data_IF_980121283045
#
_entry.id   IF_980121283045
#
_cell.length_a   1.000
_cell.length_b   1.000
_cell.length_c   1.000
_cell.angle_alpha   90.00
_cell.angle_beta   90.00
_cell.angle_gamma   90.00
#
_symmetry.space_group_name_H-M   'P 1'
#
loop_
_entity.id
_entity.type
_entity.pdbx_description
1 polymer ?
#
# COMPACT_ATOMS: atom_id res chain seq x y z
N UNK A 1 -23.58 -18.55 -18.87
CA UNK A 1 -23.86 -17.95 -17.14
C UNK A 1 -23.47 -16.65 -17.18
N UNK A 2 -23.78 -15.57 -17.01
CA UNK A 2 -24.04 -14.34 -16.83
C UNK A 2 -22.87 -13.79 -15.72
N UNK A 3 -21.76 -13.38 -16.55
CA UNK A 3 -20.55 -12.76 -15.59
C UNK A 3 -21.34 -11.14 -15.12
N UNK A 4 -21.60 -11.44 -14.13
CA UNK A 4 -22.68 -9.98 -13.65
C UNK A 4 -21.10 -9.74 -13.14
N UNK A 5 -20.12 -8.84 -13.16
CA UNK A 5 -18.76 -8.88 -13.06
C UNK A 5 -19.12 -7.22 -12.32
N UNK A 6 -18.65 -7.72 -10.77
CA UNK A 6 -18.82 -5.71 -9.94
C UNK A 6 -18.29 -4.63 -10.77
N UNK A 7 -18.79 -3.69 -11.30
CA UNK A 7 -18.75 -2.55 -11.78
C UNK A 7 -16.87 -1.51 -10.81
N UNK A 8 -16.26 -1.20 -11.54
CA UNK A 8 -15.03 -0.60 -10.84
C UNK A 8 -15.27 0.19 -9.72
N UNK A 9 -16.62 0.98 -9.52
CA UNK A 9 -16.85 1.52 -8.46
C UNK A 9 -16.88 0.41 -7.14
N UNK A 10 -18.06 -0.73 -7.51
CA UNK A 10 -18.06 -1.42 -6.60
C UNK A 10 -17.11 -2.24 -5.98
N UNK A 11 -16.10 -2.58 -6.68
CA UNK A 11 -14.96 -3.20 -6.07
C UNK A 11 -14.10 -2.32 -5.56
N UNK A 12 -14.12 -1.36 -6.09
CA UNK A 12 -13.44 0.00 -4.94
C UNK A 12 -14.39 0.34 -3.66
N UNK A 13 -15.79 -0.04 -3.42
CA UNK A 13 -16.33 0.29 -2.43
C UNK A 13 -15.84 -1.01 -1.45
N UNK A 14 -15.99 -1.86 -2.06
CA UNK A 14 -15.55 -3.23 -1.19
C UNK A 14 -14.08 -3.04 -0.47
N UNK A 15 -13.18 -2.34 -1.31
CA UNK A 15 -11.82 -2.07 -0.26
C UNK A 15 -12.36 -1.25 0.64
N UNK A 16 -12.90 -0.22 0.29
CA UNK A 16 -13.25 1.05 0.82
C UNK A 16 -13.61 0.39 2.47
N UNK A 17 -14.86 -0.08 2.30
CA UNK A 17 -15.87 -0.81 3.33
C UNK A 17 -14.67 -1.87 4.20
N UNK A 18 -14.21 -2.72 3.66
CA UNK A 18 -13.05 -3.30 4.54
C UNK A 18 -12.43 -2.67 5.31
N UNK A 19 -11.87 -1.45 4.39
CA UNK A 19 -11.09 -0.49 5.21
C UNK A 19 -11.31 0.00 6.55
N UNK A 20 -12.87 0.23 5.95
CA UNK A 20 -13.28 1.47 7.35
C UNK A 20 -13.76 0.44 8.56
N UNK A 21 -13.60 -0.67 8.65
CA UNK A 21 -13.82 -1.80 9.77
C UNK A 21 -12.31 -1.69 10.58
N UNK A 22 -11.47 -0.91 9.81
CA UNK A 22 -9.40 -0.91 10.88
C UNK A 22 -10.03 0.70 11.01
N UNK A 23 -9.20 0.68 12.38
CA UNK A 23 -8.48 1.80 12.94
C UNK A 23 -7.73 2.38 11.76
N UNK A 24 -7.63 4.15 11.83
CA UNK A 24 -7.48 4.91 10.71
C UNK A 24 -5.56 4.20 10.14
N UNK A 25 -5.02 4.16 11.45
CA UNK A 25 -3.48 3.61 10.82
C UNK A 25 -3.76 2.48 9.73
N UNK A 26 -4.31 1.52 10.71
CA UNK A 26 -4.51 0.14 10.09
C UNK A 26 -5.34 0.02 8.32
N UNK A 27 -6.20 0.79 8.29
CA UNK A 27 -7.43 0.92 7.18
C UNK A 27 -6.15 1.54 6.51
N UNK A 28 -4.90 2.56 6.23
CA UNK A 28 -4.14 3.38 5.38
C UNK A 28 -3.45 1.95 5.05
N UNK A 29 -2.55 1.07 5.54
CA UNK A 29 -2.00 0.05 5.43
C UNK A 29 -2.88 -0.95 4.29
N UNK A 30 -3.81 -1.39 4.82
CA UNK A 30 -4.47 -2.00 3.99
C UNK A 30 -4.75 -1.67 2.80
N UNK A 31 -5.27 -0.14 2.69
CA UNK A 31 -5.93 0.63 1.15
C UNK A 31 -3.79 0.81 0.75
N UNK A 32 -3.27 0.67 1.20
CA UNK A 32 -1.67 0.78 0.26
C UNK A 32 -0.98 -0.21 0.13
N UNK A 33 -1.41 -1.58 0.48
CA UNK A 33 -0.70 -2.79 -0.22
C UNK A 33 -1.84 -3.34 -1.16
N UNK A 34 -3.22 -2.85 -1.46
CA UNK A 34 -3.55 -2.98 -2.17
C UNK A 34 -3.48 -2.32 -3.55
N UNK A 35 -2.88 -0.95 -3.61
CA UNK A 35 -2.22 -0.22 -4.04
C UNK A 35 -2.52 -0.58 -6.10
N UNK A 36 -1.64 -1.17 -6.05
CA UNK A 36 -1.74 -1.89 -7.34
C UNK A 36 -3.19 -2.28 -8.45
N UNK A 37 -3.92 -3.29 -6.85
CA UNK A 37 -4.79 -3.63 -7.69
C UNK A 37 -6.29 -2.47 -7.50
N UNK A 38 -6.10 -1.53 -6.78
CA UNK A 38 -7.20 -0.36 -7.15
C UNK A 38 -6.54 0.61 -8.22
N UNK A 39 -5.08 0.50 -8.53
CA UNK A 39 -4.87 1.16 -9.94
C UNK A 39 -5.13 0.58 -11.42
N UNK A 40 -4.85 -1.13 -11.06
CA UNK A 40 -5.78 -1.75 -12.12
C UNK A 40 -7.24 -1.68 -12.36
N UNK A 41 -8.01 -1.20 -11.57
CA UNK A 41 -9.63 -1.15 -11.42
C UNK A 41 -9.49 0.43 -11.75
N UNK A 42 -8.74 1.30 -11.86
CA UNK A 42 -9.26 2.64 -12.35
C UNK A 42 -8.35 2.73 -13.81
N UNK A 43 -7.91 2.05 -14.00
CA UNK A 43 -7.56 1.67 -15.56
C UNK A 43 -6.15 2.49 -15.69
N UNK A 44 -4.95 1.78 -14.41
CA UNK A 44 -3.85 2.86 -14.27
C UNK A 44 -2.86 1.75 -14.08
N UNK A 45 -1.41 1.75 -14.50
CA UNK A 45 -1.12 3.11 -15.38
C UNK A 45 -2.05 2.92 -17.18
N UNK A 46 -2.20 4.09 -17.36
CA UNK A 46 -2.92 4.01 -18.64
C UNK A 46 -1.61 3.72 -19.73
N UNK A 47 -2.45 3.25 -21.06
CA UNK A 47 -1.60 3.59 -22.32
C UNK A 47 -0.39 4.46 -22.17
N UNK A 48 -0.63 5.80 -22.53
CA UNK A 48 0.34 6.52 -22.43
C UNK A 48 1.16 6.78 -21.25
N UNK A 49 0.83 6.46 -20.14
CA UNK A 49 1.91 6.24 -18.85
C UNK A 49 2.65 5.21 -19.28
N UNK A 50 2.12 4.16 -19.76
CA UNK A 50 2.88 2.82 -19.78
C UNK A 50 4.21 3.93 -20.97
N UNK A 51 3.69 4.08 -21.77
CA UNK A 51 4.33 4.74 -22.95
C UNK A 51 5.44 5.40 -22.57
N UNK A 52 5.17 6.07 -21.87
CA UNK A 52 6.25 7.41 -21.13
C UNK A 52 7.12 6.69 -20.57
N UNK A 53 6.66 5.64 -19.47
CA UNK A 53 7.16 4.87 -18.58
C UNK A 53 8.51 3.94 -19.55
N UNK A 54 8.03 3.48 -20.26
CA UNK A 54 8.99 2.86 -21.29
C UNK A 54 10.16 3.82 -21.68
N UNK A 55 10.15 4.72 -21.72
CA UNK A 55 11.48 5.55 -21.97
C UNK A 55 12.05 6.33 -21.11
N UNK A 56 11.85 5.89 -19.86
CA UNK A 56 12.52 6.16 -18.91
C UNK A 56 13.58 5.05 -18.57
N UNK A 57 14.85 5.53 -18.10
CA UNK A 57 15.98 5.10 -17.72
C UNK A 57 15.95 4.64 -16.19
N UNK A 58 17.01 3.20 -15.81
CA UNK A 58 16.38 2.76 -14.30
C UNK A 58 16.49 3.70 -13.56
N UNK A 59 17.25 4.72 -13.52
CA UNK A 59 17.43 6.20 -12.15
C UNK A 59 15.95 6.86 -12.32
N UNK A 60 15.67 7.05 -13.44
CA UNK A 60 14.54 7.94 -13.80
C UNK A 60 12.98 7.08 -13.31
N UNK A 61 13.26 5.46 -13.47
CA UNK A 61 12.11 4.73 -12.89
C UNK A 61 12.04 5.16 -11.65
N UNK A 62 13.40 4.76 -10.92
CA UNK A 62 13.71 4.49 -9.42
C UNK A 62 13.49 5.92 -9.04
N UNK A 63 13.62 7.11 -9.45
CA UNK A 63 13.57 8.38 -8.96
C UNK A 63 11.81 8.64 -8.61
N UNK A 64 10.71 8.03 -9.70
CA UNK A 64 9.41 8.17 -10.14
C UNK A 64 8.96 7.34 -9.13
N UNK A 65 9.60 6.29 -8.47
CA UNK A 65 9.15 5.13 -7.49
C UNK A 65 9.41 6.16 -6.24
N UNK A 66 10.30 6.51 -5.82
CA UNK A 66 10.33 7.13 -4.88
C UNK A 66 9.44 8.36 -4.39
N UNK A 67 9.36 9.45 -5.67
CA UNK A 67 8.75 10.26 -5.61
C UNK A 67 7.39 10.13 -5.49
N UNK A 68 6.58 8.94 -6.43
CA UNK A 68 4.97 8.79 -5.61
C UNK A 68 4.71 7.67 -4.78
N UNK A 69 5.91 7.07 -3.82
CA UNK A 69 5.47 7.08 -2.16
C UNK A 69 5.82 8.66 -1.61
N UNK A 70 6.39 9.10 -1.72
CA UNK A 70 6.54 10.68 -1.13
C UNK A 70 5.50 11.30 -0.57
N UNK A 71 4.57 11.13 -2.43
CA UNK A 71 3.75 12.13 -2.44
C UNK A 71 2.10 11.38 -2.18
N UNK A 72 2.13 9.52 -2.08
CA UNK A 72 1.09 9.17 -1.57
C UNK A 72 -0.07 9.77 -1.05
N UNK A 73 0.00 10.67 -0.37
CA UNK A 73 -1.06 10.95 0.74
C UNK A 73 -1.63 12.39 -0.01
N UNK A 74 -0.71 12.60 -1.14
CA UNK A 74 -1.66 13.36 -2.06
C UNK A 74 -2.22 12.99 -3.54
N UNK A 75 -2.40 11.29 -2.97
CA UNK A 75 -2.56 11.01 -4.53
C UNK A 75 -4.31 10.27 -4.01
N UNK A 76 -4.53 9.32 -5.24
CA UNK A 76 -5.91 8.38 -4.68
C UNK A 76 -5.90 8.11 -3.33
N UNK A 77 -4.82 7.54 -2.64
CA UNK A 77 -5.00 7.15 -1.39
C UNK A 77 -5.78 7.96 -0.42
N UNK A 78 -5.64 9.11 -0.43
CA UNK A 78 -6.10 10.27 0.44
C UNK A 78 -7.55 10.44 0.00
N UNK A 79 -8.29 10.02 -0.78
CA UNK A 79 -9.69 9.84 -1.22
C UNK A 79 -10.10 9.12 -0.87
N UNK A 80 -9.42 7.66 -0.98
CA UNK A 80 -10.55 6.27 -0.46
C UNK A 80 -9.76 6.11 0.86
N UNK A 81 -8.83 6.54 2.14
CA UNK A 81 -9.43 6.47 3.20
C UNK A 81 -9.76 7.09 3.69
N UNK A 82 -10.21 8.49 3.13
CA UNK A 82 -11.47 9.87 3.07
C UNK A 82 -12.37 9.43 2.92
N UNK A 83 -12.94 8.77 2.08
CA UNK A 83 -14.49 7.76 2.13
C UNK A 83 -14.04 6.36 3.29
N UNK A 84 -13.48 6.00 3.74
CA UNK A 84 -13.35 4.76 5.08
C UNK A 84 -13.13 5.86 6.00
N UNK A 85 -12.80 6.59 6.43
CA UNK A 85 -12.85 7.95 7.48
C UNK A 85 -13.15 8.79 7.32
N UNK A 86 -14.54 9.23 7.03
CA UNK A 86 -14.92 10.52 6.59
C UNK A 86 -15.32 11.68 7.59
N UNK A 87 -14.69 11.00 9.06
CA UNK A 87 -14.80 12.08 10.10
C UNK A 87 -13.11 12.31 10.60
N UNK A 88 -12.27 11.58 10.44
CA UNK A 88 -10.37 11.97 10.68
C UNK A 88 -10.19 13.24 9.60
N UNK A 89 -9.44 13.81 10.39
CA UNK A 89 -9.33 14.73 9.99
C UNK A 89 -8.03 14.87 8.68
N UNK A 90 -8.07 16.11 7.81
CA UNK A 90 -7.10 15.76 6.86
C UNK A 90 -5.77 15.42 7.16
N UNK A 91 -5.13 16.02 7.69
CA UNK A 91 -3.77 15.84 8.49
C UNK A 91 -3.85 14.62 9.03
N UNK A 92 -4.73 13.58 10.14
CA UNK A 92 -4.31 12.56 10.47
C UNK A 92 -4.49 11.55 8.92
N UNK A 93 -5.20 11.98 8.46
CA UNK A 93 -5.44 11.04 6.96
C UNK A 93 -4.09 11.20 6.10
N UNK A 94 -3.39 12.23 5.92
CA UNK A 94 -2.09 12.48 5.36
C UNK A 94 -1.39 11.42 6.02
N UNK A 95 -1.09 11.68 7.51
CA UNK A 95 -0.15 11.24 8.57
C UNK A 95 -0.21 9.72 8.51
N UNK A 96 -1.77 9.15 8.15
CA UNK A 96 -2.04 7.48 8.37
C UNK A 96 -1.08 6.85 7.19
N UNK A 97 -1.60 7.93 5.70
CA UNK A 97 -0.41 7.42 4.76
C UNK A 97 0.74 7.28 4.67
N UNK A 98 1.51 8.21 5.14
CA UNK A 98 2.93 8.60 5.35
C UNK A 98 3.01 7.54 5.84
N UNK A 99 2.74 7.32 7.15
CA UNK A 99 3.15 6.40 8.27
C UNK A 99 3.23 4.87 7.83
N UNK A 100 1.99 4.51 6.71
CA UNK A 100 2.11 3.14 6.39
C UNK A 100 3.02 2.87 5.71
N UNK A 101 3.37 3.74 4.11
CA UNK A 101 4.33 3.99 2.97
C UNK A 101 5.84 3.80 3.88
N UNK A 102 5.90 4.38 5.16
CA UNK A 102 7.15 5.05 5.78
C UNK A 102 7.32 3.30 6.67
N UNK A 103 6.15 2.19 7.06
CA UNK A 103 6.75 1.71 7.28
C UNK A 103 6.89 0.28 6.81
N UNK A 104 5.74 0.08 5.26
CA UNK A 104 6.24 -1.02 4.21
C UNK A 104 7.66 -0.49 3.50
N UNK A 105 8.81 0.72 3.64
CA UNK A 105 9.55 0.78 3.31
C UNK A 105 10.85 -0.14 4.16
N UNK A 106 10.22 0.39 5.36
CA UNK A 106 11.10 0.46 6.66
C UNK A 106 10.99 -1.54 6.44
N UNK A 107 9.79 -2.38 6.35
CA UNK A 107 10.16 -3.69 5.75
C UNK A 107 10.77 -3.78 4.88
N UNK A 108 10.94 -3.68 3.51
CA UNK A 108 11.64 -3.69 2.66
C UNK A 108 12.94 -3.65 2.61
N UNK A 109 13.74 -2.51 3.60
CA UNK A 109 14.97 -2.22 4.19
C UNK A 109 15.23 -3.16 4.89
N UNK A 110 14.60 -3.62 5.80
CA UNK A 110 15.20 -4.78 6.68
C UNK A 110 15.23 -5.97 6.56
N UNK A 111 14.91 -6.38 4.78
CA UNK A 111 14.85 -7.94 4.83
C UNK A 111 16.00 -8.39 3.92
N UNK A 112 16.77 -9.38 4.44
CA UNK A 112 18.12 -9.69 4.09
C UNK A 112 17.62 -11.32 4.02
N UNK A 113 18.28 -11.54 2.64
CA UNK A 113 17.88 -13.07 2.17
C UNK A 113 19.28 -13.85 3.08
N UNK A 114 18.76 -13.89 4.32
CA UNK A 114 20.12 -15.17 5.02
C UNK A 114 19.98 -16.00 5.55
N UNK A 115 19.07 -16.70 5.00
CA UNK A 115 18.31 -18.15 5.62
C UNK A 115 17.41 -18.56 5.03
N UNK A 116 16.60 -19.31 6.01
CA UNK A 116 14.87 -19.73 5.77
C UNK A 116 14.49 -18.39 5.31
N UNK A 117 14.00 -18.37 4.72
CA UNK A 117 12.93 -17.17 3.77
C UNK A 117 11.83 -16.61 4.21
N UNK A 118 10.84 -17.54 5.23
CA UNK A 118 9.42 -16.88 6.15
C UNK A 118 10.54 -16.29 7.50
N UNK A 119 11.66 -16.98 7.64
CA UNK A 119 12.07 -16.35 8.88
C UNK A 119 12.75 -14.57 8.35
N UNK A 120 13.38 -14.61 7.63
CA UNK A 120 13.92 -13.29 6.94
C UNK A 120 12.84 -12.45 6.82
N UNK A 121 11.74 -13.02 6.01
CA UNK A 121 10.50 -12.02 6.20
C UNK A 121 9.87 -11.62 7.89
N UNK A 122 9.74 -12.50 8.85
CA UNK A 122 9.18 -12.62 10.30
C UNK A 122 10.21 -11.65 10.50
N UNK A 123 11.72 -11.66 10.46
CA UNK A 123 12.37 -10.55 11.04
C UNK A 123 12.09 -9.15 10.72
N UNK A 124 12.32 -8.96 9.36
CA UNK A 124 12.52 -7.63 8.56
C UNK A 124 10.83 -6.60 9.26
N UNK A 125 9.86 -7.61 8.97
CA UNK A 125 8.53 -7.32 9.60
C UNK A 125 8.99 -6.73 11.23
N UNK A 126 9.26 -7.51 11.88
CA UNK A 126 9.43 -7.45 13.65
C UNK A 126 10.36 -6.16 13.69
N UNK A 127 11.57 -6.51 13.15
CA UNK A 127 12.57 -4.75 12.71
C UNK A 127 11.60 -3.11 12.53
N UNK A 128 10.83 -3.44 11.48
CA UNK A 128 9.96 -2.25 11.35
C UNK A 128 8.75 -2.22 12.22
N UNK A 129 8.06 -3.04 12.60
CA UNK A 129 7.62 -2.94 13.70
C UNK A 129 7.85 -2.16 14.69
N UNK A 130 9.21 -2.47 15.37
CA UNK A 130 9.70 -1.68 16.28
C UNK A 130 9.89 -0.34 16.12
N UNK A 131 9.94 0.17 15.26
CA UNK A 131 9.99 1.94 14.75
C UNK A 131 8.23 2.28 14.41
N UNK A 132 7.46 1.23 14.50
CA UNK A 132 6.23 1.79 14.03
C UNK A 132 5.30 0.69 14.70
N UNK A 133 5.35 0.65 15.99
CA UNK A 133 4.27 -0.22 17.49
C UNK A 133 2.80 0.31 17.19
N UNK A 134 2.49 1.17 16.26
CA UNK A 134 1.06 1.68 16.77
C UNK A 134 -0.17 1.13 15.71
N UNK A 135 0.21 -0.13 14.76
CA UNK A 135 -0.39 -0.94 14.27
C UNK A 135 -0.80 -2.30 14.90
N UNK A 136 -1.94 -2.56 14.40
CA UNK A 136 -2.50 -3.95 14.52
C UNK A 136 -1.54 -5.14 14.93
N UNK A 137 -1.50 -6.31 15.60
CA UNK A 137 -1.37 -7.53 14.86
C UNK A 137 -1.36 -8.02 13.61
N UNK A 138 -2.87 -7.95 13.82
CA UNK A 138 -3.15 -8.48 12.25
C UNK A 138 -2.32 -8.06 11.13
N UNK A 139 -2.23 -5.87 11.12
CA UNK A 139 -1.56 -5.60 10.19
C UNK A 139 -0.44 -6.01 9.96
N UNK A 140 0.50 -6.33 10.78
CA UNK A 140 1.72 -7.12 11.28
C UNK A 140 1.96 -8.40 10.13
N UNK A 141 0.78 -8.78 10.92
CA UNK A 141 0.88 -10.61 9.45
C UNK A 141 0.52 -10.22 8.55
N UNK A 142 -0.16 -9.53 8.33
CA UNK A 142 -0.76 -8.58 6.64
C UNK A 142 0.50 -8.31 5.73
N UNK A 143 1.62 -7.54 6.72
CA UNK A 143 2.68 -7.35 6.09
C UNK A 143 3.70 -8.28 6.05
N UNK A 144 3.68 -9.15 6.68
CA UNK A 144 4.54 -10.28 6.16
C UNK A 144 4.37 -10.91 4.61
N UNK A 145 3.08 -11.23 4.81
CA UNK A 145 2.23 -11.89 3.48
C UNK A 145 2.97 -10.86 2.54
N UNK A 146 2.62 -9.62 2.39
CA UNK A 146 2.85 -8.45 2.08
C UNK A 146 4.50 -8.40 1.37
N UNK A 147 5.50 -8.78 2.46
CA UNK A 147 7.20 -8.74 2.01
C UNK A 147 7.27 -10.26 1.42
N UNK A 148 6.62 -11.17 1.35
CA UNK A 148 6.53 -12.35 1.26
C UNK A 148 6.24 -12.31 -0.56
N UNK A 149 4.97 -12.09 -0.65
CA UNK A 149 4.75 -11.38 -2.03
C UNK A 149 5.92 -10.77 -3.51
N UNK A 150 6.59 -9.73 -2.64
CA UNK A 150 7.28 -9.15 -3.10
C UNK A 150 8.93 -9.73 -3.45
N UNK A 151 9.36 -10.60 -2.74
CA UNK A 151 10.55 -10.84 -2.84
C UNK A 151 9.93 -12.61 -2.66
N UNK A 152 9.23 -13.11 -3.25
CA UNK A 152 8.84 -14.60 -4.09
C UNK A 152 9.48 -14.45 -5.82
#
# INVERSE_FOLDING_TARGET
MKQTGLSPEDQIAEFIASAAKQPLLDAAFELWRWRYRLDSIEGRPTAEEVRINRTLTPEQISAKYRWDRDHAHEGPMFGYLKRAHPRADDAAIRQAIITAVKFEDATFTHFSWDGDFWACVVRAVARAAAQYPDFLETTYRDARNNVAYYYK
#
